data_IF_319249173231
#
_entry.id   IF_319249173231
#
_cell.length_a   1.000
_cell.length_b   1.000
_cell.length_c   1.000
_cell.angle_alpha   90.00
_cell.angle_beta   90.00
_cell.angle_gamma   90.00
#
_symmetry.space_group_name_H-M   'P 1'
#
loop_
_entity.id
_entity.type
_entity.pdbx_description
1 polymer ?
#
# COMPACT_ATOMS: atom_id res chain seq x y z
N UNK A 1 -5.36 -0.36 -2.07
CA UNK A 1 -4.71 -1.38 -1.66
C UNK A 1 -6.12 -2.88 -2.42
N UNK A 2 -5.66 -3.17 -3.89
CA UNK A 2 -6.20 -4.62 -4.26
C UNK A 2 -6.21 -5.78 -2.96
N UNK A 3 -7.31 -6.28 -2.63
CA UNK A 3 -7.14 -7.67 -2.04
C UNK A 3 -7.14 -8.74 -2.74
N UNK A 4 -6.87 -9.70 -3.41
CA UNK A 4 -6.49 -10.47 -4.64
C UNK A 4 -7.35 -11.62 -4.33
N UNK A 5 -7.13 -12.15 -2.75
CA UNK A 5 -7.48 -13.51 -2.27
C UNK A 5 -9.00 -13.33 -1.72
N UNK A 6 -9.21 -12.19 -1.47
CA UNK A 6 -10.83 -11.91 -1.11
C UNK A 6 -11.75 -11.68 -2.21
N UNK A 7 -11.36 -11.41 -3.82
CA UNK A 7 -11.94 -12.00 -4.58
C UNK A 7 -12.25 -13.18 -5.11
N UNK A 8 -11.34 -13.91 -5.05
CA UNK A 8 -10.90 -15.18 -5.36
C UNK A 8 -11.66 -16.12 -4.60
N UNK A 9 -11.27 -16.32 -3.03
CA UNK A 9 -12.25 -16.66 -2.21
C UNK A 9 -13.74 -16.56 -2.70
N UNK A 10 -14.35 -15.26 -2.87
CA UNK A 10 -15.60 -15.36 -3.08
C UNK A 10 -16.55 -15.79 -4.86
N UNK A 11 -15.09 -16.30 -4.96
CA UNK A 11 -15.74 -17.09 -6.69
C UNK A 11 -15.69 -18.24 -6.33
N UNK A 12 -15.22 -18.98 -5.15
CA UNK A 12 -15.63 -20.62 -4.69
C UNK A 12 -15.79 -20.98 -3.42
N UNK A 13 -17.18 -20.32 -3.02
CA UNK A 13 -17.74 -20.66 -1.93
C UNK A 13 -17.31 -21.85 -0.91
N UNK A 14 -17.54 -22.50 -1.65
CA UNK A 14 -17.74 -24.44 -1.14
C UNK A 14 -15.99 -24.65 -1.21
N UNK A 15 -14.76 -24.43 -0.78
CA UNK A 15 -13.55 -24.47 -0.80
C UNK A 15 -13.38 -23.98 0.87
N UNK A 16 -14.47 -24.66 1.82
CA UNK A 16 -13.69 -24.26 3.31
C UNK A 16 -15.36 -23.18 3.74
N UNK A 17 -15.28 -24.20 4.94
CA UNK A 17 -16.98 -23.90 5.51
C UNK A 17 -17.23 -22.61 6.59
N UNK A 18 -16.31 -21.73 5.95
CA UNK A 18 -16.12 -20.66 6.63
C UNK A 18 -16.01 -19.82 5.64
N UNK A 19 -17.30 -18.44 5.05
CA UNK A 19 -16.93 -17.23 4.22
C UNK A 19 -16.22 -16.72 4.78
N UNK A 20 -14.80 -16.54 3.67
CA UNK A 20 -13.70 -15.12 4.11
C UNK A 20 -14.99 -14.26 4.40
N UNK A 21 -15.39 -13.72 5.25
CA UNK A 21 -16.25 -12.42 5.17
C UNK A 21 -15.93 -11.72 4.42
N UNK A 22 -16.05 -11.23 3.28
CA UNK A 22 -15.16 -9.45 2.68
C UNK A 22 -15.67 -8.56 4.20
N UNK A 23 -13.94 -7.93 4.15
CA UNK A 23 -13.74 -7.07 5.17
C UNK A 23 -15.10 -6.33 5.81
N UNK A 24 -15.76 -6.90 6.45
CA UNK A 24 -16.95 -5.78 6.77
C UNK A 24 -15.90 -4.51 7.55
N UNK A 25 -16.90 -3.60 6.89
CA UNK A 25 -16.39 -1.79 7.41
C UNK A 25 -16.47 -2.41 8.19
N UNK A 26 -15.28 -2.42 9.35
CA UNK A 26 -15.30 -2.53 11.30
C UNK A 26 -16.67 -1.78 11.27
N UNK A 27 -17.46 -2.20 12.01
CA UNK A 27 -18.80 -1.53 12.31
C UNK A 27 -18.33 0.15 13.27
N UNK A 28 -19.15 0.79 12.49
CA UNK A 28 -19.18 2.09 12.42
C UNK A 28 -18.04 2.79 11.83
N UNK A 29 -17.23 2.10 11.24
CA UNK A 29 -16.33 2.56 9.84
C UNK A 29 -17.06 3.69 9.11
N UNK A 30 -16.74 5.03 8.93
CA UNK A 30 -17.33 6.39 8.12
C UNK A 30 -15.49 6.84 7.73
N UNK A 31 -14.73 6.81 8.64
CA UNK A 31 -13.40 7.28 8.43
C UNK A 31 -12.72 6.44 7.44
N UNK A 32 -11.09 7.31 6.71
CA UNK A 32 -10.60 6.38 6.24
C UNK A 32 -9.48 5.62 7.12
N UNK A 33 -9.18 4.30 6.18
CA UNK A 33 -8.00 4.11 6.89
C UNK A 33 -6.59 4.85 7.24
N UNK A 34 -6.16 4.86 7.98
CA UNK A 34 -5.00 5.94 8.75
C UNK A 34 -3.41 5.12 8.43
N UNK A 35 -2.77 5.54 7.64
CA UNK A 35 -1.30 5.12 7.81
C UNK A 35 -1.08 6.16 8.46
N UNK A 36 -0.40 6.19 9.75
CA UNK A 36 0.49 7.62 10.16
C UNK A 36 1.88 7.00 10.42
N UNK A 37 2.67 7.79 9.73
CA UNK A 37 4.90 7.84 10.10
C UNK A 37 4.33 8.52 10.88
N UNK A 38 4.66 7.90 12.34
CA UNK A 38 4.63 8.26 13.67
C UNK A 38 6.19 9.28 13.84
N UNK A 39 7.04 8.28 13.14
CA UNK A 39 8.32 8.65 13.64
C UNK A 39 8.79 8.99 11.82
N UNK A 40 9.71 9.77 11.61
CA UNK A 40 10.54 10.31 10.73
C UNK A 40 12.17 9.21 9.90
N UNK A 41 12.76 9.00 11.43
CA UNK A 41 14.05 8.28 11.78
C UNK A 41 14.22 7.03 11.27
N UNK A 42 14.99 6.64 10.32
CA UNK A 42 14.92 5.01 10.26
C UNK A 42 16.38 4.58 10.58
N UNK A 43 16.59 3.05 10.80
CA UNK A 43 17.93 2.92 10.79
C UNK A 43 18.33 2.19 9.65
N UNK A 44 17.30 2.83 8.04
CA UNK A 44 17.87 1.94 6.72
C UNK A 44 17.58 3.50 5.77
N UNK A 45 18.39 3.49 5.00
CA UNK A 45 18.05 4.45 3.97
C UNK A 45 17.58 3.53 2.46
N UNK A 46 17.06 2.82 2.57
CA UNK A 46 15.73 2.19 1.27
C UNK A 46 15.77 2.64 -0.31
N UNK A 47 16.27 2.13 -1.30
CA UNK A 47 16.36 2.93 -2.27
C UNK A 47 14.82 3.52 -3.08
N UNK A 48 13.64 2.82 -2.34
CA UNK A 48 12.20 3.60 -3.00
C UNK A 48 11.69 4.09 -1.68
N UNK A 49 12.22 4.71 -0.72
CA UNK A 49 11.34 4.75 0.44
C UNK A 49 11.31 6.15 0.17
N UNK A 50 9.53 6.79 0.15
CA UNK A 50 8.84 7.66 -0.39
C UNK A 50 8.85 8.60 0.76
N UNK A 51 9.22 8.48 2.47
CA UNK A 51 9.60 9.33 3.42
C UNK A 51 11.01 10.24 3.34
N UNK A 52 11.87 9.13 2.59
CA UNK A 52 13.13 10.16 2.75
C UNK A 52 13.75 9.85 4.04
N UNK A 53 13.32 8.98 4.65
CA UNK A 53 14.04 8.42 5.67
C UNK A 53 16.00 8.44 6.21
N UNK A 54 16.15 8.39 6.89
CA UNK A 54 17.91 8.56 7.32
C UNK A 54 17.67 8.26 8.96
N UNK A 55 18.73 7.69 9.53
CA UNK A 55 19.34 7.85 10.66
C UNK A 55 20.12 9.16 11.40
N UNK A 56 18.82 10.05 11.54
CA UNK A 56 19.32 11.47 12.04
C UNK A 56 17.62 11.65 12.41
N UNK A 57 18.00 12.75 13.37
CA UNK A 57 16.78 13.52 13.97
C UNK A 57 16.23 14.13 13.04
N UNK A 58 14.61 13.91 12.82
CA UNK A 58 13.87 15.25 12.35
C UNK A 58 12.90 15.98 13.43
N UNK A 59 13.42 17.35 13.89
CA UNK A 59 12.49 18.04 14.84
C UNK A 59 11.23 18.24 14.47
N UNK A 60 10.17 18.58 15.48
CA UNK A 60 8.92 18.84 15.34
C UNK A 60 7.97 17.37 15.38
N UNK A 61 8.44 16.41 15.82
CA UNK A 61 7.46 15.55 15.56
C UNK A 61 6.20 15.41 16.69
N UNK A 62 5.42 15.04 16.49
CA UNK A 62 4.53 15.12 17.41
C UNK A 62 4.46 14.30 18.89
N UNK A 63 4.05 14.86 20.32
CA UNK A 63 4.54 14.27 21.28
C UNK A 63 3.69 13.46 21.10
N UNK A 64 3.84 12.39 22.38
CA UNK A 64 2.64 11.18 22.98
C UNK A 64 1.47 11.52 23.02
N UNK A 65 1.53 12.99 23.79
CA UNK A 65 0.07 13.50 23.91
C UNK A 65 -0.80 13.89 23.00
N UNK A 66 -0.28 14.69 22.17
CA UNK A 66 -0.71 15.34 20.55
C UNK A 66 -1.27 13.76 20.06
N UNK A 67 -0.57 13.02 19.49
CA UNK A 67 -0.69 11.37 18.98
C UNK A 67 -1.95 11.14 19.61
N UNK A 68 -2.21 10.51 20.96
CA UNK A 68 -3.22 9.97 21.83
C UNK A 68 -4.76 11.29 21.48
N UNK A 69 -4.80 12.61 21.34
CA UNK A 69 -5.38 13.94 21.48
C UNK A 69 -6.09 13.24 19.89
N UNK A 70 -5.26 13.28 19.26
CA UNK A 70 -5.44 13.18 17.28
C UNK A 70 -6.15 11.62 17.39
N UNK A 71 -5.58 10.61 17.86
CA UNK A 71 -6.81 9.64 17.75
C UNK A 71 -7.76 9.14 18.20
N UNK A 72 -7.85 10.01 19.59
CA UNK A 72 -9.24 10.23 20.17
C UNK A 72 -10.19 10.71 18.73
N UNK A 73 -9.84 11.89 18.28
CA UNK A 73 -10.11 12.50 17.26
C UNK A 73 -10.48 11.46 16.30
N UNK A 74 -9.70 10.45 15.56
CA UNK A 74 -9.87 9.98 14.72
C UNK A 74 -10.76 8.89 14.59
N UNK A 75 -11.14 8.58 16.02
CA UNK A 75 -11.82 7.41 16.40
C UNK A 75 -13.32 7.62 16.47
N UNK A 76 -13.59 8.87 16.81
CA UNK A 76 -14.62 9.76 16.88
C UNK A 76 -15.39 10.15 15.88
N UNK A 77 -14.86 10.40 14.65
CA UNK A 77 -14.63 10.64 13.35
C UNK A 77 -15.33 9.05 12.17
N UNK A 78 -14.88 8.16 13.49
CA UNK A 78 -15.18 6.69 12.65
C UNK A 78 -13.81 6.07 11.94
N UNK A 79 -12.82 6.67 12.09
CA UNK A 79 -11.95 5.69 11.58
C UNK A 79 -11.97 4.85 12.54
N UNK A 80 -11.71 3.84 12.31
CA UNK A 80 -11.13 1.91 12.66
C UNK A 80 -10.05 1.39 12.49
N UNK A 81 -9.36 1.83 11.53
CA UNK A 81 -8.00 1.23 11.53
C UNK A 81 -6.81 2.33 11.12
N UNK A 82 -6.10 1.85 11.92
CA UNK A 82 -4.75 2.60 12.24
C UNK A 82 -3.11 1.53 11.49
N UNK A 83 -2.60 2.31 10.71
CA UNK A 83 -1.54 1.37 10.35
C UNK A 83 -0.40 1.98 10.45
N UNK A 84 0.39 1.81 11.96
CA UNK A 84 1.43 2.78 12.42
C UNK A 84 2.27 2.67 11.59
N UNK A 85 3.55 3.22 11.40
CA UNK A 85 4.56 3.51 9.91
C UNK A 85 5.54 4.61 10.67
N UNK A 86 6.24 4.80 9.74
CA UNK A 86 6.87 5.76 9.54
C UNK A 86 8.26 5.98 8.95
N UNK A 87 9.31 6.41 9.60
CA UNK A 87 10.88 6.04 8.88
C UNK A 87 10.80 4.30 9.36
N UNK A 88 11.28 4.01 11.03
CA UNK A 88 11.09 2.77 11.62
C UNK A 88 10.30 2.84 13.04
N UNK A 89 8.86 2.55 13.20
CA UNK A 89 8.66 2.85 13.90
C UNK A 89 9.17 2.44 15.22
N UNK A 90 9.24 0.99 15.40
CA UNK A 90 10.47 0.67 16.56
C UNK A 90 11.50 1.76 16.93
N UNK A 91 12.17 2.47 16.12
CA UNK A 91 13.03 3.65 16.76
C UNK A 91 11.81 4.75 17.66
N UNK A 92 11.01 4.64 17.86
CA UNK A 92 9.99 5.66 17.92
C UNK A 92 9.55 5.58 19.98
N UNK A 93 10.28 6.29 21.23
CA UNK A 93 10.35 5.30 21.98
C UNK A 93 9.07 5.28 23.05
N UNK A 94 7.82 5.91 22.30
CA UNK A 94 7.03 5.64 23.19
C UNK A 94 5.81 5.34 21.99
N UNK A 95 6.05 4.46 21.33
CA UNK A 95 5.56 3.41 20.17
C UNK A 95 4.35 2.46 20.83
N UNK A 96 4.89 1.72 22.04
CA UNK A 96 4.32 0.70 22.61
C UNK A 96 3.15 1.32 23.60
N UNK A 97 3.79 2.76 24.05
CA UNK A 97 2.34 2.75 25.07
C UNK A 97 1.35 3.90 23.88
N UNK A 98 1.65 4.59 22.92
CA UNK A 98 0.40 4.47 21.51
C UNK A 98 0.14 3.31 21.11
N UNK A 99 0.84 2.62 20.77
CA UNK A 99 0.25 1.26 20.23
C UNK A 99 -1.08 0.68 21.38
N UNK A 100 -0.47 0.30 22.39
CA UNK A 100 -1.86 0.40 23.22
C UNK A 100 -2.92 1.21 23.76
N UNK A 101 -2.64 2.22 23.33
CA UNK A 101 -3.75 3.30 23.60
C UNK A 101 -4.73 3.12 22.65
N UNK A 102 -4.36 2.97 21.57
CA UNK A 102 -4.61 2.62 20.31
C UNK A 102 -5.66 1.18 20.28
N UNK A 103 -5.35 0.55 21.01
CA UNK A 103 -6.12 -1.02 20.74
C UNK A 103 -7.05 -0.55 21.81
N UNK A 104 -6.53 -0.02 22.93
CA UNK A 104 -7.62 0.16 24.01
C UNK A 104 -9.05 1.07 23.55
N UNK A 105 -8.88 1.92 22.81
CA UNK A 105 -9.41 2.65 22.32
C UNK A 105 -10.64 1.94 21.38
N UNK A 106 -10.42 0.74 20.35
CA UNK A 106 -10.86 0.30 19.59
C UNK A 106 -10.56 0.04 18.33
N UNK A 107 -9.36 0.74 17.88
CA UNK A 107 -8.88 0.79 16.58
C UNK A 107 -8.36 -0.93 16.38
N UNK A 108 -8.23 -1.40 15.18
CA UNK A 108 -7.56 -2.49 14.05
C UNK A 108 -6.44 -1.51 14.14
N UNK A 109 -5.38 -2.36 14.72
CA UNK A 109 -4.03 -1.37 14.64
C UNK A 109 -2.70 -3.04 13.96
N UNK A 110 -2.53 -1.97 13.08
CA UNK A 110 -0.95 -2.45 12.44
C UNK A 110 -0.19 -2.21 12.25
N UNK A 111 0.92 -2.88 12.65
CA UNK A 111 2.99 -2.32 12.66
C UNK A 111 3.29 -2.65 11.16
N UNK A 112 3.77 -1.35 10.51
CA UNK A 112 4.31 -1.40 9.21
C UNK A 112 6.00 -1.13 9.90
N UNK A 113 6.85 -2.48 10.01
CA UNK A 113 8.44 -1.92 9.93
C UNK A 113 9.36 -2.91 8.95
N UNK A 114 10.52 -2.57 9.17
CA UNK A 114 11.62 -3.18 8.40
C UNK A 114 11.95 -4.68 9.12
N UNK A 115 11.24 -4.90 10.13
CA UNK A 115 11.80 -6.07 11.29
C UNK A 115 12.83 -5.84 11.66
N UNK A 116 13.96 -5.25 11.52
CA UNK A 116 15.29 -5.49 11.91
C UNK A 116 15.60 -4.86 13.11
N UNK A 117 14.42 -4.40 13.92
CA UNK A 117 14.48 -4.16 15.52
C UNK A 117 13.89 -4.75 16.08
N UNK A 118 13.06 -6.26 15.34
CA UNK A 118 12.45 -7.04 16.54
C UNK A 118 13.52 -8.13 16.90
N UNK A 119 13.17 -8.10 18.59
CA UNK A 119 14.85 -9.12 18.94
C UNK A 119 13.91 -9.31 20.11
N UNK A 120 14.67 -10.88 20.96
CA UNK A 120 14.12 -11.16 21.81
C UNK A 120 14.01 -10.54 23.06
N UNK A 121 14.48 -9.00 23.10
CA UNK A 121 14.24 -8.20 24.39
C UNK A 121 12.85 -7.54 24.28
N UNK A 122 12.33 -7.00 22.69
CA UNK A 122 11.15 -6.41 22.75
C UNK A 122 10.38 -6.85 22.06
N UNK A 123 10.31 -8.72 21.73
CA UNK A 123 9.38 -9.62 21.34
C UNK A 123 7.88 -9.35 21.87
N UNK A 124 8.16 -9.97 23.68
CA UNK A 124 7.05 -10.02 24.82
C UNK A 124 6.23 -8.40 24.60
N UNK A 125 6.83 -7.10 24.35
CA UNK A 125 6.29 -5.70 24.07
C UNK A 125 5.50 -6.05 23.04
N UNK A 126 5.87 -5.89 21.93
CA UNK A 126 5.13 -6.38 20.38
C UNK A 126 3.84 -7.14 21.17
N UNK A 127 3.86 -8.57 21.53
CA UNK A 127 2.76 -9.01 21.72
C UNK A 127 1.83 -8.93 22.66
N UNK A 128 2.27 -8.23 23.78
CA UNK A 128 1.32 -7.44 24.69
C UNK A 128 0.44 -6.12 24.33
N UNK A 129 1.33 -5.37 22.73
CA UNK A 129 0.06 -4.39 22.24
C UNK A 129 -1.20 -5.49 21.63
N UNK A 130 -0.89 -6.65 21.24
CA UNK A 130 -1.83 -7.14 20.61
C UNK A 130 -2.15 -6.76 18.93
N UNK A 131 -1.00 -6.49 18.47
CA UNK A 131 -1.16 -5.84 16.80
C UNK A 131 -2.27 -7.19 16.02
N UNK A 132 -3.03 -6.21 15.74
CA UNK A 132 -3.97 -7.25 14.38
C UNK A 132 -3.05 -7.92 13.59
N UNK A 133 -2.01 -7.25 13.08
CA UNK A 133 -1.15 -7.49 12.30
C UNK A 133 0.32 -6.91 12.04
N UNK A 134 1.60 -7.44 11.42
CA UNK A 134 2.83 -6.71 11.80
C UNK A 134 3.11 -7.21 10.84
N UNK A 135 3.68 -5.74 9.48
CA UNK A 135 4.29 -6.27 8.19
C UNK A 135 5.45 -6.37 8.16
N UNK A 136 6.19 -6.84 7.62
CA UNK A 136 7.71 -6.96 7.35
C UNK A 136 8.01 -6.74 6.14
N UNK A 137 8.84 -6.05 5.79
CA UNK A 137 9.38 -5.63 4.43
C UNK A 137 10.42 -6.32 4.05
N UNK A 138 10.33 -7.54 3.14
CA UNK A 138 11.39 -7.81 1.68
C UNK A 138 11.23 -7.88 1.25
N UNK A 139 12.45 -7.17 0.36
CA UNK A 139 12.51 -6.77 -1.02
C UNK A 139 13.32 -7.52 -2.23
N UNK A 140 13.39 -8.72 -1.76
CA UNK A 140 14.45 -9.68 -2.40
C UNK A 140 15.25 -11.02 -1.61
N UNK A 141 15.58 -12.01 -2.00
CA UNK A 141 16.79 -12.89 -1.18
C UNK A 141 17.39 -11.78 -0.90
N UNK A 142 18.61 -12.56 0.00
CA UNK A 142 19.64 -11.59 0.85
C UNK A 142 20.11 -10.89 0.13
N UNK A 143 21.42 -11.02 -0.98
CA UNK A 143 22.27 -9.51 -1.31
C UNK A 143 21.24 -8.96 -1.61
N UNK A 144 20.06 -8.86 -2.53
CA UNK A 144 18.93 -8.09 -3.33
C UNK A 144 18.42 -7.34 -2.55
N UNK A 145 17.87 -7.88 -1.30
CA UNK A 145 16.98 -7.20 0.23
C UNK A 145 18.26 -6.34 0.57
N UNK A 146 19.58 -6.91 1.15
CA UNK A 146 20.65 -5.61 1.79
C UNK A 146 20.75 -4.41 0.56
N UNK A 147 21.19 -5.20 0.00
CA UNK A 147 21.32 -3.85 -1.63
C UNK A 147 20.21 -3.08 -1.44
N UNK A 148 19.23 -3.15 -1.85
CA UNK A 148 18.01 -2.47 -1.97
C UNK A 148 17.42 -1.83 -0.71
N UNK A 149 18.07 -2.43 0.81
CA UNK A 149 17.71 -1.45 1.92
C UNK A 149 19.13 -0.19 2.58
N UNK A 150 20.27 -0.58 1.75
CA UNK A 150 21.58 -0.14 1.69
C UNK A 150 21.92 -0.77 3.64
N UNK A 151 21.66 -1.58 3.87
CA UNK A 151 22.50 -2.55 5.06
C UNK A 151 22.68 -3.85 4.80
N UNK A 152 23.85 -4.17 5.75
CA UNK A 152 24.29 -5.26 5.03
C UNK A 152 23.72 -6.32 6.23
N UNK A 153 23.23 -7.43 6.15
CA UNK A 153 22.30 -8.28 7.47
C UNK A 153 20.95 -7.64 7.32
N UNK A 154 20.95 -6.80 7.14
CA UNK A 154 19.26 -6.92 7.04
C UNK A 154 18.04 -7.62 6.75
N UNK A 155 18.41 -8.52 6.01
CA UNK A 155 17.60 -9.81 5.34
C UNK A 155 17.73 -10.64 6.66
N UNK A 156 18.87 -10.76 7.15
CA UNK A 156 18.57 -12.01 8.76
C UNK A 156 18.42 -11.24 9.69
N UNK A 157 18.30 -10.17 9.89
CA UNK A 157 17.55 -9.35 10.87
C UNK A 157 16.15 -9.67 10.59
N UNK A 158 15.56 -8.94 9.52
CA UNK A 158 14.36 -9.31 9.29
C UNK A 158 13.63 -10.50 9.15
N UNK A 159 14.45 -11.49 8.51
CA UNK A 159 13.64 -12.65 9.07
C UNK A 159 13.43 -13.57 10.74
N UNK A 160 14.72 -12.99 10.81
CA UNK A 160 14.77 -13.32 12.42
C UNK A 160 13.19 -12.73 13.00
N UNK A 161 13.19 -11.41 12.98
CA UNK A 161 11.95 -10.81 13.00
C UNK A 161 10.78 -11.90 12.93
N UNK A 162 10.69 -12.09 11.46
CA UNK A 162 9.51 -12.65 10.85
C UNK A 162 9.26 -13.66 11.86
N UNK A 163 10.21 -14.57 12.73
CA UNK A 163 10.35 -15.98 13.07
C UNK A 163 9.82 -15.57 14.71
N UNK A 164 10.49 -14.85 15.32
CA UNK A 164 9.47 -14.35 16.67
C UNK A 164 8.36 -13.61 16.80
N UNK A 165 8.11 -13.14 15.67
CA UNK A 165 6.57 -12.71 15.78
C UNK A 165 6.12 -13.58 15.57
N UNK A 166 6.37 -15.10 14.68
CA UNK A 166 5.40 -16.29 14.72
C UNK A 166 5.55 -16.91 15.45
N UNK A 167 6.49 -17.28 16.25
CA UNK A 167 6.68 -17.74 17.37
C UNK A 167 5.74 -16.92 19.02
N UNK A 168 5.40 -15.85 18.82
CA UNK A 168 4.84 -15.41 19.53
C UNK A 168 3.28 -15.34 19.08
N UNK A 169 2.62 -15.78 18.26
CA UNK A 169 1.60 -16.11 17.36
C UNK A 169 0.83 -15.03 17.12
N UNK A 170 1.63 -13.62 16.47
CA UNK A 170 1.34 -12.67 15.99
C UNK A 170 1.50 -12.53 14.56
N UNK A 171 0.49 -12.43 13.66
CA UNK A 171 -0.34 -12.67 12.58
C UNK A 171 1.11 -11.42 11.73
N UNK A 172 2.10 -12.20 10.71
CA UNK A 172 2.80 -11.83 9.76
C UNK A 172 2.85 -11.25 8.32
N UNK A 173 3.03 -10.28 8.25
CA UNK A 173 2.65 -10.72 6.30
C UNK A 173 4.28 -9.90 5.99
N UNK A 174 4.47 -10.73 4.38
CA UNK A 174 5.80 -9.69 4.10
C UNK A 174 5.28 -8.75 3.11
N UNK A 175 6.16 -7.80 2.95
CA UNK A 175 6.09 -6.17 1.74
C UNK A 175 6.94 -6.26 1.01
N UNK A 176 6.79 -6.32 -0.19
CA UNK A 176 7.65 -6.32 -1.25
C UNK A 176 7.35 -5.37 -2.46
N UNK A 177 8.53 -4.23 -2.76
CA UNK A 177 8.52 -3.67 -3.73
C UNK A 177 8.71 -4.10 -4.82
N UNK A 178 8.04 -4.13 -5.94
CA UNK A 178 8.52 -4.92 -7.66
C UNK A 178 8.95 -3.67 -7.75
N UNK A 179 10.42 -3.86 -8.66
CA UNK A 179 11.07 -3.48 -9.54
C UNK A 179 12.01 -4.14 -10.51
N UNK A 180 12.74 -3.68 -11.34
CA UNK A 180 13.65 -4.35 -12.39
C UNK A 180 14.62 -5.39 -11.63
N UNK A 181 14.99 -4.42 -10.35
CA UNK A 181 16.11 -5.08 -9.77
C UNK A 181 16.28 -6.47 -9.01
N UNK A 182 14.31 -6.40 -8.55
CA UNK A 182 14.10 -7.64 -7.84
C UNK A 182 12.85 -8.63 -8.04
N UNK A 183 12.32 -8.61 -9.26
CA UNK A 183 11.32 -8.74 -9.84
C UNK A 183 11.57 -10.48 -10.16
N UNK A 184 12.85 -11.10 -10.64
CA UNK A 184 13.22 -12.52 -10.88
C UNK A 184 13.01 -13.65 -9.46
N UNK A 185 12.74 -12.71 -8.16
CA UNK A 185 12.40 -13.28 -6.87
C UNK A 185 11.77 -13.20 -6.23
N UNK A 186 11.01 -12.84 -6.95
CA UNK A 186 9.38 -13.41 -6.65
C UNK A 186 9.07 -14.49 -6.36
N UNK A 187 9.09 -15.69 -6.87
CA UNK A 187 9.16 -16.84 -6.93
C UNK A 187 9.72 -17.13 -5.56
N UNK A 188 10.47 -16.56 -5.48
CA UNK A 188 11.50 -17.39 -4.12
C UNK A 188 10.95 -16.21 -2.86
N UNK A 189 10.30 -15.47 -3.34
CA UNK A 189 9.68 -15.00 -2.02
C UNK A 189 8.13 -15.23 -1.57
N UNK A 190 7.69 -15.83 -3.09
CA UNK A 190 6.58 -16.81 -2.62
C UNK A 190 6.41 -18.04 -2.00
N UNK A 191 8.17 -18.78 -1.90
CA UNK A 191 8.49 -19.97 -1.51
C UNK A 191 8.92 -19.39 -0.15
N UNK A 192 9.52 -18.10 0.57
CA UNK A 192 9.52 -18.01 1.53
C UNK A 192 8.41 -17.63 2.60
N UNK A 193 7.44 -17.21 2.22
CA UNK A 193 6.18 -17.40 2.74
C UNK A 193 5.47 -18.32 3.50
N UNK A 194 5.95 -19.58 2.33
CA UNK A 194 5.34 -20.83 2.94
C UNK A 194 6.54 -21.24 3.80
N UNK A 195 7.57 -20.90 3.82
CA UNK A 195 8.46 -21.31 4.43
C UNK A 195 8.48 -21.08 5.47
N UNK A 196 8.62 -19.84 6.00
CA UNK A 196 7.99 -18.68 7.36
C UNK A 196 6.71 -18.66 7.67
N UNK A 197 5.94 -19.82 7.19
CA UNK A 197 4.63 -19.52 7.77
C UNK A 197 3.77 -18.49 7.54
N UNK A 198 4.16 -17.19 6.69
CA UNK A 198 3.33 -16.06 6.86
C UNK A 198 2.14 -16.30 5.99
N UNK A 199 1.18 -15.25 6.55
CA UNK A 199 0.13 -15.25 6.24
C UNK A 199 -0.25 -14.52 5.55
N UNK A 200 0.02 -13.55 4.88
CA UNK A 200 0.05 -12.49 4.09
C UNK A 200 1.33 -11.78 2.75
N UNK A 201 1.05 -12.24 2.19
CA UNK A 201 1.63 -11.69 1.09
C UNK A 201 0.97 -9.88 0.55
N UNK A 202 2.23 -8.90 0.32
CA UNK A 202 1.75 -7.38 0.40
C UNK A 202 2.58 -7.30 -0.99
N UNK A 203 2.28 -6.92 -2.13
CA UNK A 203 3.57 -6.75 -3.37
C UNK A 203 3.02 -5.15 -3.31
N UNK A 204 3.63 -4.22 -3.56
CA UNK A 204 3.60 -3.02 -4.04
C UNK A 204 4.66 -2.95 -5.32
N UNK A 205 3.86 -2.05 -6.25
CA UNK A 205 4.69 -1.62 -7.29
C UNK A 205 5.00 0.20 -6.89
N UNK A 206 6.00 0.02 -7.91
CA UNK A 206 6.98 1.14 -7.65
C UNK A 206 5.98 2.86 -7.44
N UNK A 207 6.16 3.25 -6.75
CA UNK A 207 5.57 4.77 -6.66
C UNK A 207 6.80 5.91 -6.56
N UNK A 208 6.04 6.90 -7.17
CA UNK A 208 6.53 8.11 -7.39
C UNK A 208 6.60 8.95 -6.61
N UNK A 209 7.56 8.68 -5.15
CA UNK A 209 7.35 9.62 -4.14
C UNK A 209 8.96 9.82 -3.37
N UNK A 210 9.11 10.28 -3.00
CA UNK A 210 10.74 10.19 -2.11
C UNK A 210 11.81 9.96 -3.07
N UNK A 211 12.52 8.93 -2.26
CA UNK A 211 13.51 8.55 -3.12
C UNK A 211 12.74 7.56 -4.38
N UNK A 212 11.83 6.72 -4.10
CA UNK A 212 10.88 6.20 -5.43
C UNK A 212 11.18 6.78 -6.52
N UNK A 213 10.72 8.02 -6.19
CA UNK A 213 10.27 9.02 -7.85
C UNK A 213 12.13 8.94 -8.06
N UNK A 214 12.99 9.35 -7.16
CA UNK A 214 14.16 9.32 -7.90
C UNK A 214 14.74 8.36 -8.46
N UNK A 215 14.63 7.00 -8.24
CA UNK A 215 14.76 5.95 -8.69
C UNK A 215 14.04 5.30 -10.00
N UNK A 216 12.93 6.26 -10.17
CA UNK A 216 11.76 5.86 -11.00
C UNK A 216 11.94 4.95 -12.50
N UNK A 217 13.20 5.24 -12.75
CA UNK A 217 14.08 4.70 -13.77
C UNK A 217 13.97 2.73 -13.79
N UNK A 218 14.09 2.47 -12.48
CA UNK A 218 13.61 1.13 -11.99
C UNK A 218 12.59 0.24 -11.95
N UNK A 219 11.59 1.23 -12.51
CA UNK A 219 9.88 1.04 -12.37
C UNK A 219 10.03 -0.40 -13.50
N UNK A 220 9.59 -1.45 -13.28
CA UNK A 220 8.77 -2.02 -14.18
C UNK A 220 8.75 -1.74 -15.57
N UNK A 221 8.54 -2.44 -16.34
CA UNK A 221 8.21 -2.55 -17.89
C UNK A 221 7.05 -3.48 -18.29
N UNK A 222 5.90 -2.98 -18.45
CA UNK A 222 4.32 -4.01 -18.37
C UNK A 222 4.78 -4.93 -18.81
N UNK A 223 5.37 -5.50 -19.63
CA UNK A 223 5.58 -6.74 -19.94
C UNK A 223 5.79 -7.84 -18.49
N UNK A 224 7.10 -7.17 -17.68
CA UNK A 224 7.12 -8.27 -16.43
C UNK A 224 6.76 -7.94 -15.43
N UNK A 225 5.62 -6.66 -15.65
CA UNK A 225 4.43 -6.41 -14.50
C UNK A 225 3.69 -7.70 -14.75
N UNK A 226 3.02 -7.91 -15.91
CA UNK A 226 1.96 -8.80 -16.18
C UNK A 226 2.81 -10.30 -15.64
N UNK A 227 3.84 -10.52 -15.73
CA UNK A 227 4.69 -11.86 -15.58
C UNK A 227 4.41 -12.18 -14.37
N UNK A 228 4.40 -10.62 -13.54
CA UNK A 228 4.36 -10.95 -12.15
C UNK A 228 3.19 -11.25 -11.03
N UNK A 229 1.97 -10.54 -12.30
CA UNK A 229 0.52 -10.17 -11.80
C UNK A 229 0.20 -11.89 -12.19
N UNK A 230 0.34 -12.33 -13.12
CA UNK A 230 0.41 -13.82 -13.52
C UNK A 230 0.56 -14.44 -12.47
N UNK A 231 2.04 -14.74 -12.13
CA UNK A 231 2.48 -15.23 -11.16
C UNK A 231 1.56 -15.26 -9.80
N UNK A 232 1.75 -14.09 -9.69
CA UNK A 232 0.87 -13.85 -8.02
C UNK A 232 -0.74 -14.29 -8.40
N UNK A 233 -1.64 -14.07 -9.18
CA UNK A 233 -2.71 -14.95 -9.60
C UNK A 233 -3.05 -16.19 -9.41
N UNK A 234 -1.99 -16.99 -10.18
CA UNK A 234 -1.88 -18.57 -10.20
C UNK A 234 -1.96 -18.84 -8.73
N UNK A 235 -0.77 -18.44 -7.77
CA UNK A 235 -0.65 -18.67 -6.78
C UNK A 235 -1.44 -18.65 -5.76
N UNK A 236 -2.07 -17.49 -6.07
CA UNK A 236 -3.56 -17.14 -5.02
C UNK A 236 -4.72 -17.92 -5.78
N UNK A 237 -4.97 -18.34 -6.90
CA UNK A 237 -5.96 -19.39 -7.10
C UNK A 237 -5.59 -21.07 -6.92
N UNK A 238 -4.28 -21.16 -6.84
CA UNK A 238 -4.14 -22.32 -6.46
C UNK A 238 -4.38 -22.94 -4.72
N UNK A 239 -3.72 -21.24 -4.04
CA UNK A 239 -4.29 -21.37 -2.56
C UNK A 239 -5.79 -21.22 -2.34
N UNK A 240 -6.70 -20.68 -2.87
CA UNK A 240 -7.94 -20.78 -3.17
C UNK A 240 -8.56 -22.02 -2.95
N UNK A 241 -8.07 -23.06 -4.80
CA UNK A 241 -8.41 -24.36 -5.04
C UNK A 241 -8.23 -25.55 -3.49
N UNK A 242 -6.88 -25.01 -2.78
CA UNK A 242 -6.33 -26.24 -2.01
C UNK A 242 -7.16 -25.34 -0.62
N UNK A 243 -7.97 -24.52 -0.45
CA UNK A 243 -8.46 -23.92 1.34
C UNK A 243 -7.61 -23.20 1.77
N UNK A 244 -6.59 -22.71 1.59
CA UNK A 244 -5.48 -22.41 1.95
C UNK A 244 -5.52 -20.99 2.10
N UNK A 245 -5.97 -20.47 3.67
CA UNK A 245 -6.01 -18.80 3.63
C UNK A 245 -5.01 -17.42 4.00
N UNK A 246 -4.37 -17.83 3.30
CA UNK A 246 -3.47 -16.83 2.93
C UNK A 246 -4.02 -15.56 1.97
N UNK A 247 -3.34 -14.21 2.56
CA UNK A 247 -4.01 -12.93 1.68
C UNK A 247 -2.91 -13.00 0.85
N UNK A 248 -3.17 -12.92 -0.05
CA UNK A 248 -2.81 -11.86 -1.59
C UNK A 248 -2.79 -10.34 -1.62
N UNK A 249 -2.44 -9.72 -1.65
CA UNK A 249 -2.59 -8.37 -1.86
C UNK A 249 -1.94 -7.51 -2.65
N UNK A 250 -2.16 -6.03 -3.25
CA UNK A 250 -1.50 -5.89 -4.31
C UNK A 250 -1.71 -4.34 -3.95
N UNK A 251 -0.82 -2.93 -4.15
CA UNK A 251 -0.77 -1.37 -4.03
C UNK A 251 -0.31 -0.88 -5.14
N UNK A 252 -0.51 0.28 -5.09
CA UNK A 252 0.06 1.32 -5.78
C UNK A 252 0.18 0.84 -7.50
N UNK A 253 -1.44 0.08 -7.84
CA UNK A 253 -1.25 0.02 -9.37
C UNK A 253 -2.60 -0.61 -9.07
N UNK A 254 -3.45 0.26 -9.71
CA UNK A 254 -5.08 0.09 -9.11
C UNK A 254 -5.34 -1.13 -10.55
N UNK A 255 -4.88 -1.00 -12.07
CA UNK A 255 -4.98 -1.64 -13.11
C UNK A 255 -4.73 -3.21 -12.83
N UNK A 256 -4.75 -3.51 -11.52
CA UNK A 256 -4.33 -5.23 -11.43
C UNK A 256 -5.40 -5.65 -11.27
N UNK A 257 -6.93 -4.44 -10.67
CA UNK A 257 -7.98 -5.13 -10.44
C UNK A 257 -8.54 -5.60 -12.29
N UNK A 258 -8.28 -4.94 -12.93
CA UNK A 258 -8.64 -4.96 -14.52
C UNK A 258 -7.92 -6.35 -14.82
N UNK A 259 -6.33 -6.08 -14.64
CA UNK A 259 -5.70 -7.36 -15.14
C UNK A 259 -6.19 -8.66 -14.86
N UNK A 260 -6.91 -9.04 -13.50
CA UNK A 260 -7.24 -10.25 -12.87
C UNK A 260 -8.60 -10.41 -13.69
N UNK A 261 -9.35 -9.34 -14.27
CA UNK A 261 -10.47 -9.65 -15.17
C UNK A 261 -10.10 -10.42 -16.23
N UNK A 262 -8.72 -9.84 -16.82
CA UNK A 262 -8.44 -10.53 -17.99
C UNK A 262 -7.84 -11.92 -18.02
N UNK A 263 -7.34 -11.82 -16.78
CA UNK A 263 -6.49 -13.07 -16.36
C UNK A 263 -7.70 -14.13 -15.95
N UNK A 264 -8.92 -13.73 -15.32
CA UNK A 264 -10.19 -14.64 -15.04
C UNK A 264 -10.79 -14.98 -16.03
N UNK A 265 -10.75 -13.92 -16.94
CA UNK A 265 -11.37 -14.50 -19.10
C UNK A 265 -11.06 -15.42 -19.14
N UNK A 266 -9.31 -15.32 -19.22
CA UNK A 266 -8.37 -17.01 -19.58
C UNK A 266 -8.57 -18.03 -19.24
N UNK A 267 -8.55 -17.98 -18.05
CA UNK A 267 -8.43 -19.06 -16.68
C UNK A 267 -9.92 -19.84 -15.57
N UNK A 268 -10.48 -19.12 -15.68
CA UNK A 268 -11.68 -18.84 -15.05
C UNK A 268 -12.79 -18.16 -15.52
N UNK A 269 -12.88 -18.75 -17.00
CA UNK A 269 -14.53 -17.87 -17.28
C UNK A 269 -15.70 -18.00 -16.71
N UNK A 270 -16.03 -18.81 -16.10
CA UNK A 270 -17.35 -19.30 -15.60
C UNK A 270 -17.55 -17.94 -14.51
N UNK A 271 -16.57 -17.95 -14.06
CA UNK A 271 -16.87 -16.45 -13.00
C UNK A 271 -16.17 -15.30 -13.35
N UNK A 272 -16.03 -15.21 -14.53
CA UNK A 272 -15.72 -13.46 -15.58
C UNK A 272 -17.00 -12.39 -14.85
N UNK A 273 -18.32 -12.52 -14.93
CA UNK A 273 -19.04 -11.48 -14.31
C UNK A 273 -19.21 -11.56 -12.92
N UNK A 274 -19.15 -12.33 -12.54
CA UNK A 274 -19.40 -12.09 -10.23
C UNK A 274 -17.97 -11.45 -10.08
N UNK A 275 -16.96 -11.86 -10.75
CA UNK A 275 -15.84 -10.84 -10.68
C UNK A 275 -15.77 -9.58 -11.08
N UNK A 276 -15.98 -9.28 -12.19
CA UNK A 276 -16.07 -7.99 -12.71
C UNK A 276 -17.60 -6.63 -11.94
N UNK A 277 -18.15 -7.45 -11.49
CA UNK A 277 -19.63 -7.01 -10.77
C UNK A 277 -19.07 -6.64 -9.28
N UNK A 278 -17.84 -7.56 -8.66
CA UNK A 278 -17.35 -7.06 -7.05
C UNK A 278 -16.05 -6.17 -7.58
N UNK A 279 -15.28 -5.69 -8.80
CA UNK A 279 -14.44 -5.10 -9.37
C UNK A 279 -15.14 -3.68 -9.46
N UNK A 280 -16.02 -3.84 -10.39
CA UNK A 280 -16.72 -2.30 -10.19
C UNK A 280 -17.17 -1.84 -8.61
N UNK A 281 -17.76 -2.51 -8.00
CA UNK A 281 -17.87 -2.24 -6.54
C UNK A 281 -17.36 -1.62 -5.74
N UNK A 282 -15.37 -1.95 -5.77
CA UNK A 282 -14.40 -2.17 -5.74
C UNK A 282 -13.76 -0.07 -6.28
N UNK A 283 -14.04 0.04 -7.01
CA UNK A 283 -14.19 1.26 -7.87
C UNK A 283 -12.91 2.22 -7.62
N UNK A 284 -11.72 0.86 -7.52
CA UNK A 284 -10.23 1.28 -7.83
C UNK A 284 -9.21 2.06 -6.40
N UNK A 285 -8.93 3.05 -7.10
CA UNK A 285 -7.70 3.91 -6.39
C UNK A 285 -8.63 4.67 -5.42
N UNK A 286 -8.03 4.20 -4.07
CA UNK A 286 -8.33 4.57 -2.51
C UNK A 286 -8.20 6.55 -1.96
N UNK A 287 -7.08 6.65 -2.69
CA UNK A 287 -6.99 8.31 -2.40
C UNK A 287 -7.47 9.29 -2.01
N UNK A 288 -8.05 9.94 -0.86
CA UNK A 288 -8.45 10.74 -0.93
C UNK A 288 -10.37 10.07 -0.26
N UNK A 289 -10.23 9.18 -0.29
CA UNK A 289 -11.70 8.59 -0.10
C UNK A 289 -11.65 7.93 1.42
N UNK A 290 -11.14 6.63 1.21
CA UNK A 290 -10.84 5.29 1.72
C UNK A 290 -9.39 5.18 2.91
N UNK A 291 -8.55 5.76 2.40
CA UNK A 291 -7.28 6.19 2.75
C UNK A 291 -6.73 7.39 3.02
N UNK A 292 -6.39 7.35 3.91
CA UNK A 292 -5.06 8.81 4.13
C UNK A 292 -3.81 8.52 4.75
N UNK A 293 -3.09 9.43 4.77
CA UNK A 293 -1.78 9.71 5.72
C UNK A 293 -1.49 10.62 6.37
N UNK A 294 -1.10 10.28 7.76
CA UNK A 294 -0.91 11.53 8.63
C UNK A 294 0.69 11.38 8.73
N UNK A 295 1.94 12.37 8.61
CA UNK A 295 3.38 12.26 8.81
C UNK A 295 3.28 12.63 10.57
N UNK A 296 4.97 12.43 10.36
CA UNK A 296 5.24 12.60 11.83
C UNK A 296 5.10 14.20 12.35
N UNK A 297 4.89 15.04 11.29
CA UNK A 297 4.46 17.00 11.88
C UNK A 297 3.31 16.84 11.91
N UNK A 298 2.57 15.73 11.75
CA UNK A 298 0.57 16.20 11.80
C UNK A 298 0.16 16.68 10.47
N UNK A 299 1.03 16.76 9.28
CA UNK A 299 0.16 16.97 8.16
C UNK A 299 -0.57 15.61 7.67
N UNK A 300 -1.72 16.12 7.43
CA UNK A 300 -2.45 15.30 6.33
C UNK A 300 -2.27 15.28 5.13
N UNK A 301 -2.42 13.64 4.63
CA UNK A 301 -2.27 13.42 3.02
C UNK A 301 -3.55 12.93 2.15
N UNK A 302 -3.19 12.75 1.11
CA UNK A 302 -4.70 12.18 0.68
C UNK A 302 -4.15 10.68 0.13
N UNK A 303 -3.35 10.01 0.59
CA UNK A 303 -2.45 8.93 0.85
C UNK A 303 -1.08 8.75 1.37
N UNK A 304 -0.37 7.60 1.44
CA UNK A 304 1.12 8.15 1.67
C UNK A 304 1.83 8.04 0.91
N UNK A 305 1.70 8.19 -0.28
CA UNK A 305 2.62 8.79 -1.49
C UNK A 305 2.62 10.08 -1.99
N UNK A 306 1.59 10.67 -1.25
CA UNK A 306 0.94 12.21 -1.79
C UNK A 306 2.13 13.21 -0.37
N UNK A 307 3.30 12.88 0.02
CA UNK A 307 4.04 13.16 0.85
C UNK A 307 4.56 14.65 0.60
N UNK A 308 4.60 15.18 -0.61
CA UNK A 308 4.54 16.62 -0.55
C UNK A 308 3.74 17.38 -1.36
N UNK A 309 2.15 16.84 -0.73
CA UNK A 309 1.20 17.56 -1.08
C UNK A 309 0.42 17.59 0.27
N UNK A 310 0.33 18.87 1.49
CA UNK A 310 -0.54 18.59 2.91
C UNK A 310 -2.15 18.67 2.17
N UNK A 311 -3.01 18.67 2.64
CA UNK A 311 -4.57 18.99 3.25
C UNK A 311 -4.68 19.65 4.08
N UNK A 312 -3.69 19.65 5.15
CA UNK A 312 -4.07 20.50 6.64
C UNK A 312 -3.06 19.50 7.80
N UNK A 313 -3.10 20.44 8.47
CA UNK A 313 -2.14 19.74 9.63
C UNK A 313 -2.96 19.55 11.13
N UNK A 314 -3.47 18.21 11.89
CA UNK A 314 -4.00 17.93 12.40
C UNK A 314 -3.83 19.11 14.05
N UNK A 315 -2.78 19.41 14.52
CA UNK A 315 -2.65 20.51 15.17
C UNK A 315 -3.48 21.77 15.20
N UNK A 316 -3.85 22.49 14.00
CA UNK A 316 -4.33 23.30 13.56
C UNK A 316 -5.79 23.01 13.41
N UNK A 317 -6.14 21.92 13.11
CA UNK A 317 -7.74 22.02 12.92
C UNK A 317 -7.90 20.03 13.02
N UNK A 318 -9.14 19.76 13.17
CA UNK A 318 -9.49 18.93 13.78
C UNK A 318 -9.50 17.68 12.44
N UNK A 319 -8.74 16.66 12.33
CA UNK A 319 -8.66 15.55 10.97
C UNK A 319 -9.97 15.69 10.37
N UNK A 320 -10.98 15.38 11.06
CA UNK A 320 -12.21 15.45 10.45
C UNK A 320 -12.58 16.23 9.24
N UNK A 321 -12.24 17.57 9.70
CA UNK A 321 -12.76 18.98 8.87
C UNK A 321 -11.88 19.18 8.05
N UNK A 322 -10.50 18.57 8.32
CA UNK A 322 -8.75 18.44 6.84
C UNK A 322 -10.05 17.61 6.08
N UNK A 323 -10.15 16.42 6.38
CA UNK A 323 -10.39 14.92 5.46
C UNK A 323 -11.68 15.42 4.74
N UNK A 324 -12.78 16.63 5.23
CA UNK A 324 -14.02 16.24 4.64
C UNK A 324 -14.25 18.08 3.65
N UNK A 325 -13.02 18.58 3.96
CA UNK A 325 -13.10 19.82 3.28
C UNK A 325 -12.70 19.42 1.81
N UNK A 326 -13.86 19.95 0.94
CA UNK A 326 -14.04 19.97 -0.86
C UNK A 326 -12.59 21.34 -1.06
N UNK A 327 -12.93 22.49 -0.41
CA UNK A 327 -12.60 23.21 -0.72
C UNK A 327 -11.41 23.42 -1.39
N UNK A 328 -10.20 22.34 -1.48
CA UNK A 328 -9.19 21.81 -2.05
C UNK A 328 -9.32 21.14 -3.46
N UNK A 329 -8.95 21.35 -4.57
CA UNK A 329 -9.12 21.67 -5.89
C UNK A 329 -8.60 20.14 -6.14
N UNK A 330 -7.60 19.41 -5.58
CA UNK A 330 -7.37 17.73 -5.62
C UNK A 330 -8.46 16.88 -4.47
N UNK A 331 -8.43 17.08 -2.91
CA UNK A 331 -9.63 16.77 -2.71
C UNK A 331 -10.76 16.31 -3.40
N UNK A 332 -11.15 17.84 -3.54
CA UNK A 332 -12.65 18.11 -4.36
C UNK A 332 -12.24 16.85 -5.52
N UNK A 333 -11.87 16.49 -6.48
CA UNK A 333 -11.49 15.61 -7.19
C UNK A 333 -11.36 14.27 -7.32
N UNK A 334 -10.38 14.05 -5.90
CA UNK A 334 -10.35 12.66 -5.80
C UNK A 334 -11.51 12.10 -4.84
N UNK A 335 -12.77 12.63 -4.18
CA UNK A 335 -13.74 12.01 -3.55
C UNK A 335 -15.29 12.51 -4.58
N UNK A 336 -15.21 12.99 -5.96
CA UNK A 336 -15.96 13.14 -7.07
C UNK A 336 -15.73 11.43 -7.74
N UNK A 337 -17.48 11.02 -7.63
CA UNK A 337 -17.65 9.51 -8.21
C UNK A 337 -17.40 9.13 -9.14
N UNK A 338 -17.21 10.39 -10.70
CA UNK A 338 -16.22 10.07 -11.75
C UNK A 338 -14.99 11.28 -11.55
N UNK A 339 -13.72 10.68 -11.00
CA UNK A 339 -12.76 11.77 -11.41
C UNK A 339 -13.13 12.21 -12.25
N UNK A 340 -12.14 13.81 -12.73
CA UNK A 340 -12.05 14.24 -13.66
C UNK A 340 -10.47 14.01 -14.43
N UNK A 341 -10.69 12.60 -14.84
CA UNK A 341 -9.87 11.96 -15.45
C UNK A 341 -9.54 12.11 -16.42
N UNK A 342 -8.10 12.58 -17.49
CA UNK A 342 -7.81 12.76 -18.58
C UNK A 342 -6.99 11.79 -19.34
N UNK A 343 -6.69 12.18 -20.86
CA UNK A 343 -5.96 11.30 -22.07
C UNK A 343 -6.65 9.75 -21.70
N UNK A 344 -6.11 9.26 -21.84
CA UNK A 344 -6.43 7.23 -22.14
C UNK A 344 -7.09 7.19 -20.56
N UNK A 345 -6.88 7.70 -19.70
CA UNK A 345 -8.01 7.67 -18.58
C UNK A 345 -9.16 7.45 -18.48
N UNK A 346 -9.37 8.55 -19.06
CA UNK A 346 -10.71 9.35 -19.21
C UNK A 346 -11.61 8.36 -20.19
N UNK A 347 -10.90 7.89 -21.40
CA UNK A 347 -11.50 7.32 -21.82
C UNK A 347 -11.71 5.70 -22.13
N UNK A 348 -11.00 5.33 -20.97
CA UNK A 348 -10.89 3.78 -20.77
C UNK A 348 -12.21 3.40 -20.37
N UNK A 349 -12.54 1.87 -20.93
CA UNK A 349 -13.35 1.25 -20.93
C UNK A 349 -13.87 0.49 -19.15
N UNK A 350 -12.47 0.53 -18.39
CA UNK A 350 -12.28 -0.09 -16.98
C UNK A 350 -12.48 1.02 -16.09
N UNK A 351 -12.59 1.99 -16.36
CA UNK A 351 -11.88 3.71 -15.62
C UNK A 351 -13.06 3.41 -14.47
N UNK A 352 -14.39 2.32 -14.27
CA UNK A 352 -14.73 2.49 -13.12
C UNK A 352 -14.74 1.21 -12.07
N UNK A 353 -13.35 0.56 -12.78
CA UNK A 353 -12.98 -0.50 -11.84
C UNK A 353 -11.66 -0.16 -11.22
N UNK A 354 -10.78 0.84 -11.84
CA UNK A 354 -9.33 0.88 -11.42
C UNK A 354 -10.09 2.59 -11.47
N UNK A 355 -9.98 3.28 -11.27
CA UNK A 355 -10.49 4.67 -10.75
C UNK A 355 -9.09 5.93 -11.39
N UNK A 356 -8.83 5.42 -12.47
CA UNK A 356 -7.60 6.42 -12.81
C UNK A 356 -6.18 6.00 -12.27
N UNK A 357 -6.20 5.11 -11.34
CA UNK A 357 -4.57 4.14 -11.39
C UNK A 357 -4.06 5.32 -10.16
N UNK A 358 -2.54 5.15 -9.64
CA UNK A 358 -2.17 5.98 -8.85
C UNK A 358 -1.90 7.78 -9.63
N UNK A 359 -2.76 8.40 -9.20
CA UNK A 359 -2.78 9.73 -9.04
C UNK A 359 -1.08 10.48 -8.89
N UNK A 360 -0.87 9.94 -7.84
CA UNK A 360 0.49 10.04 -7.40
C UNK A 360 1.61 10.01 -8.69
N UNK A 361 1.87 9.05 -9.63
CA UNK A 361 2.30 8.73 -10.51
C UNK A 361 2.02 9.85 -11.51
N UNK A 362 0.84 9.80 -11.97
CA UNK A 362 0.49 11.09 -12.89
C UNK A 362 1.00 12.48 -12.37
N UNK A 363 0.66 12.72 -11.20
CA UNK A 363 1.15 13.98 -10.56
C UNK A 363 2.61 14.35 -10.73
N UNK A 364 3.06 13.32 -10.60
CA UNK A 364 5.10 13.26 -10.05
C UNK A 364 5.52 13.67 -11.64
N UNK A 365 4.79 13.31 -12.70
CA UNK A 365 5.41 13.41 -14.09
C UNK A 365 5.02 14.20 -14.76
N UNK A 366 3.67 14.56 -14.80
CA UNK A 366 3.19 15.71 -15.52
C UNK A 366 2.57 17.21 -14.81
N UNK A 367 2.69 17.33 -13.53
CA UNK A 367 2.49 18.30 -12.48
C UNK A 367 0.27 18.10 -12.85
N UNK A 368 0.02 17.18 -13.22
CA UNK A 368 -1.48 16.97 -13.35
C UNK A 368 -1.74 15.99 -12.65
N UNK A 369 -2.33 16.22 -11.44
CA UNK A 369 -3.08 14.42 -11.11
C UNK A 369 -4.26 13.49 -11.84
N UNK A 370 -4.73 14.54 -12.47
CA UNK A 370 -6.20 13.81 -13.80
C UNK A 370 -5.36 13.55 -14.77
N UNK A 371 -3.77 13.40 -15.47
CA UNK A 371 -3.17 13.07 -16.33
C UNK A 371 -3.45 11.10 -16.58
N UNK A 372 -3.17 10.88 -17.48
CA UNK A 372 -3.11 9.15 -17.25
C UNK A 372 -1.74 9.10 -16.66
N UNK A 373 -2.15 7.59 -16.14
CA UNK A 373 -1.35 7.08 -15.44
C UNK A 373 -0.11 6.42 -15.85
N UNK A 374 1.19 6.77 -16.04
CA UNK A 374 2.18 5.89 -16.90
C UNK A 374 2.54 4.47 -16.35
N UNK A 375 2.20 4.41 -15.34
CA UNK A 375 2.73 2.92 -14.66
C UNK A 375 1.32 2.07 -15.51
N UNK A 376 0.22 2.55 -15.71
CA UNK A 376 -0.72 1.73 -16.27
C UNK A 376 0.33 0.61 -17.34
N UNK A 377 -0.16 -0.23 -17.02
CA UNK A 377 0.31 -1.35 -18.05
C UNK A 377 -0.62 -2.20 -19.22
N UNK A 378 -2.01 -2.07 -19.21
CA UNK A 378 -3.13 -2.60 -20.10
C UNK A 378 -2.84 -1.69 -21.41
N UNK A 379 -2.76 -2.31 -22.71
CA UNK A 379 -2.86 -2.23 -23.73
C UNK A 379 -3.78 -0.43 -23.95
N UNK A 380 -3.88 -0.52 -24.81
CA UNK A 380 -4.53 0.50 -25.62
C UNK A 380 -6.55 -0.68 -26.09
N UNK A 381 -5.99 -1.34 -27.37
CA UNK A 381 -6.90 -2.22 -27.32
C UNK A 381 -7.80 -2.90 -26.49
N UNK A 382 -7.05 -3.22 -25.03
CA UNK A 382 -7.63 -3.79 -23.84
C UNK A 382 -8.30 -2.86 -22.94
N UNK A 383 -8.40 -1.65 -23.21
CA UNK A 383 -8.54 -0.55 -22.64
C UNK A 383 -9.92 0.31 -23.33
N UNK A 384 -10.00 -0.42 -24.59
CA UNK A 384 -11.04 -0.02 -25.85
C UNK A 384 -10.80 1.77 -26.51
N UNK A 385 -9.45 1.94 -26.54
CA UNK A 385 -8.71 3.36 -26.99
C UNK A 385 -7.98 2.85 -27.94
N UNK A 386 -8.16 2.75 -29.28
CA UNK A 386 -8.27 2.53 -30.68
C UNK A 386 -6.57 3.27 -31.29
N UNK A 387 -6.86 4.52 -31.27
CA UNK A 387 -6.79 5.95 -31.76
C UNK A 387 -6.02 7.14 -31.38
N UNK A 388 -5.30 6.92 -30.39
CA UNK A 388 -4.80 8.15 -29.63
C UNK A 388 -3.49 8.14 -29.86
N UNK A 389 -2.87 9.11 -29.67
CA UNK A 389 -1.72 9.64 -30.43
C UNK A 389 -0.36 8.91 -29.62
N UNK A 390 0.89 8.58 -30.25
CA UNK A 390 1.99 7.74 -29.74
C UNK A 390 2.03 8.13 -28.12
N UNK A 391 2.11 7.15 -27.47
CA UNK A 391 2.71 7.40 -26.12
C UNK A 391 4.04 8.23 -26.05
N UNK A 392 4.30 8.76 -25.20
CA UNK A 392 5.85 8.72 -24.51
C UNK A 392 6.24 7.79 -23.37
N UNK A 393 6.82 6.81 -23.89
CA UNK A 393 7.18 5.91 -23.16
C UNK A 393 8.00 6.48 -21.66
N UNK A 394 7.51 5.69 -20.62
CA UNK A 394 7.84 6.16 -19.00
C UNK A 394 9.51 6.36 -19.01
N UNK A 395 10.04 5.62 -19.44
CA UNK A 395 11.31 6.18 -19.98
C UNK A 395 12.40 7.60 -20.15
N UNK A 396 11.37 8.05 -21.15
CA UNK A 396 11.34 9.50 -21.89
C UNK A 396 10.97 10.40 -20.60
N UNK A 397 10.51 10.34 -19.24
CA UNK A 397 10.33 11.08 -18.04
C UNK A 397 11.49 10.79 -17.01
N UNK A 398 12.43 9.84 -17.35
CA UNK A 398 13.29 10.23 -16.33
C UNK A 398 14.49 11.23 -16.34
N UNK A 399 14.27 12.34 -17.47
CA UNK A 399 14.94 13.58 -17.42
C UNK A 399 14.27 14.70 -16.82
N UNK A 400 12.89 14.58 -16.22
CA UNK A 400 12.47 15.82 -15.40
C UNK A 400 12.20 15.89 -14.64
N UNK A 401 13.21 15.98 -14.14
CA UNK A 401 12.92 16.65 -12.13
C UNK A 401 12.17 18.13 -12.51
N UNK A 402 10.48 18.48 -12.27
CA UNK A 402 10.45 19.42 -11.93
C UNK A 402 11.26 20.05 -11.05
N UNK A 403 11.62 20.85 -10.78
CA UNK A 403 11.62 21.57 -9.22
C UNK A 403 10.61 22.02 -9.12
N UNK A 404 10.30 21.47 -7.52
CA UNK A 404 8.97 22.18 -6.85
C UNK A 404 8.93 23.80 -6.57
N UNK A 405 8.04 24.31 -7.55
CA UNK A 405 7.99 25.67 -6.86
C UNK A 405 7.65 25.50 -5.60
N UNK A 406 8.67 26.56 -4.53
CA UNK A 406 8.56 26.83 -3.78
C UNK A 406 6.71 27.62 -2.54
#
# INVERSE_FOLDING_TARGET
>A
MFRISQYLHALEPSVGNTPVRPAAPLAGMQGPVVIWNLVRRCNLTCKHCYATSADKDFPGELSTRQVMETMDELYRFGTRVLILSGGEPLMRPDIFELSHYAKQKGFYVGLSSNGTLITEQNIHAIKEVGYDYVGISIDGTRQTHDTFRRKLGAYDESIRGIRLCHQAGIKVGLRFTLTQDNQYELPELLALMEREAVDKFYLSHLNYAGRGNKNRASDLHHQMTRRAMDLLFETCWSDVKAGRKREYVTGNNDADGVYLLYWAQKNIPRHVEALQQKLVRWGGNSSGRNISNIDNLGNVHPDTMWWDYTLGNVLQRPFSDIWMDTSDPLMKGLKQKHRPLQGRCNLCQHRNICGGNSRTRAWQLTGNAWAEDPGCYLSDVEIGVADLPERIPVTAYAGRIKKAVV
#
